data_IF_035347866733
#
_entry.id   IF_035347866733
#
_cell.length_a   1.000
_cell.length_b   1.000
_cell.length_c   1.000
_cell.angle_alpha   90.00
_cell.angle_beta   90.00
_cell.angle_gamma   90.00
#
_symmetry.space_group_name_H-M   'P 1'
#
loop_
_entity.id
_entity.type
_entity.pdbx_description
1 polymer ?
#
# COMPACT_ATOMS: atom_id res chain seq x y z
N UNK A 1 -20.69 21.41 18.57
CA UNK A 1 -18.99 22.37 19.37
C UNK A 1 -18.02 21.13 19.50
N UNK A 2 -17.59 20.34 18.52
CA UNK A 2 -16.65 19.31 18.09
C UNK A 2 -15.12 19.93 18.85
N UNK A 3 -14.89 19.65 20.05
CA UNK A 3 -13.40 20.12 20.13
C UNK A 3 -12.02 20.25 19.32
N UNK A 4 -11.46 21.06 19.06
CA UNK A 4 -9.95 21.09 18.64
C UNK A 4 -8.71 20.45 19.59
N UNK A 5 -8.31 19.34 19.38
CA UNK A 5 -7.04 19.29 19.80
C UNK A 5 -6.51 18.10 20.22
N UNK A 6 -6.18 16.89 19.86
CA UNK A 6 -5.51 16.02 20.05
C UNK A 6 -4.54 15.93 18.76
N UNK A 7 -3.40 16.12 18.48
CA UNK A 7 -3.07 16.05 17.12
C UNK A 7 -2.15 14.46 16.93
N UNK A 8 -2.85 13.68 17.38
CA UNK A 8 -1.93 12.04 17.40
C UNK A 8 -1.87 12.09 15.74
N UNK A 9 -0.73 11.21 15.51
CA UNK A 9 -0.75 10.33 14.38
C UNK A 9 -2.15 9.61 13.84
N UNK A 10 -2.58 10.13 12.37
CA UNK A 10 -4.41 9.75 12.23
C UNK A 10 -3.62 8.23 11.06
N UNK A 11 -3.69 7.21 11.35
CA UNK A 11 -3.50 5.97 10.52
C UNK A 11 -4.95 5.63 9.74
N UNK A 12 -5.23 5.70 8.62
CA UNK A 12 -6.14 5.68 7.71
C UNK A 12 -5.75 4.13 6.92
N UNK A 13 -6.68 2.94 6.75
CA UNK A 13 -6.37 2.10 6.30
C UNK A 13 -7.07 2.18 5.02
N UNK A 14 -6.69 1.71 4.02
CA UNK A 14 -7.93 1.63 2.37
C UNK A 14 -7.31 0.27 1.94
N UNK A 15 -8.75 0.08 1.46
CA UNK A 15 -8.97 -1.33 0.94
C UNK A 15 -8.58 -1.32 -0.82
N UNK A 16 -7.54 -1.72 -1.60
CA UNK A 16 -7.41 -1.37 -3.16
C UNK A 16 -8.89 -3.15 -3.27
N UNK A 17 -9.59 -2.69 -4.16
CA UNK A 17 -10.49 -3.78 -4.77
C UNK A 17 -10.36 -4.23 -5.68
N UNK A 18 -10.52 -5.41 -6.01
CA UNK A 18 -10.20 -5.99 -7.57
C UNK A 18 -11.89 -5.73 -8.48
N UNK A 19 -11.59 -5.31 -9.90
CA UNK A 19 -13.25 -5.90 -10.50
C UNK A 19 -13.35 -7.10 -10.79
N UNK A 20 -14.30 -7.83 -11.06
CA UNK A 20 -14.71 -9.18 -11.28
C UNK A 20 -15.07 -9.24 -12.93
N UNK A 21 -14.34 -8.28 -13.50
CA UNK A 21 -14.46 -8.36 -15.36
C UNK A 21 -13.14 -8.86 -15.65
N UNK A 22 -12.86 -9.41 -16.71
CA UNK A 22 -11.62 -9.88 -17.74
C UNK A 22 -11.74 -8.47 -18.96
N UNK A 23 -10.42 -7.90 -18.77
CA UNK A 23 -9.35 -7.38 -17.59
C UNK A 23 -9.95 -7.55 -16.12
N UNK A 24 -9.17 -7.80 -14.87
CA UNK A 24 -9.17 -7.35 -13.85
C UNK A 24 -8.64 -6.26 -13.63
N UNK A 25 -8.96 -5.60 -12.58
CA UNK A 25 -8.72 -3.96 -12.47
C UNK A 25 -8.72 -3.75 -11.15
N UNK A 26 -7.77 -2.82 -10.46
CA UNK A 26 -7.46 -2.79 -9.77
C UNK A 26 -7.94 -1.23 -9.08
N UNK A 27 -8.69 -1.10 -7.77
CA UNK A 27 -9.10 0.57 -7.61
C UNK A 27 -8.81 0.71 -5.78
N UNK A 28 -8.77 1.97 -5.49
CA UNK A 28 -8.99 2.37 -3.99
C UNK A 28 -10.73 3.27 -4.00
N UNK A 29 -11.00 3.75 -5.20
CA UNK A 29 -11.92 4.26 -5.46
C UNK A 29 -13.06 3.95 -6.50
N UNK A 30 -14.02 3.94 -6.72
CA UNK A 30 -14.69 3.35 -8.44
C UNK A 30 -14.54 4.51 -9.55
N UNK A 31 -14.10 5.22 -8.89
CA UNK A 31 -14.07 6.41 -10.15
C UNK A 31 -12.44 6.56 -10.77
N UNK A 32 -11.69 5.56 -9.97
CA UNK A 32 -9.88 5.38 -11.27
C UNK A 32 -9.63 4.12 -10.45
N UNK A 33 -9.71 3.22 -11.64
CA UNK A 33 -9.24 2.00 -12.24
C UNK A 33 -8.13 1.94 -12.69
N UNK A 34 -7.11 0.71 -12.67
CA UNK A 34 -6.35 0.26 -12.97
C UNK A 34 -5.90 -0.93 -13.21
N UNK A 35 -5.06 -0.98 -13.98
CA UNK A 35 -4.53 -2.45 -14.54
C UNK A 35 -3.89 -3.52 -13.53
N UNK A 36 -2.99 -2.56 -12.77
CA UNK A 36 -2.06 -3.16 -11.91
C UNK A 36 -1.97 -2.38 -10.17
N UNK A 37 -1.62 -3.33 -9.52
CA UNK A 37 -1.37 -2.04 -8.31
C UNK A 37 -0.06 -1.46 -8.31
N UNK A 38 0.83 -1.38 -9.22
CA UNK A 38 1.85 -0.60 -8.87
C UNK A 38 1.35 1.31 -9.80
N UNK A 39 0.30 0.82 -10.52
CA UNK A 39 -0.22 1.87 -11.23
C UNK A 39 -1.43 2.75 -10.44
N UNK A 40 -2.29 2.31 -9.12
CA UNK A 40 -2.62 2.47 -7.97
C UNK A 40 -1.92 3.83 -7.56
N UNK A 41 -0.76 2.85 -7.17
CA UNK A 41 0.67 3.30 -5.97
C UNK A 41 0.85 4.74 -6.99
N UNK A 42 1.21 4.79 -8.26
CA UNK A 42 2.06 6.49 -8.91
C UNK A 42 0.95 7.17 -9.05
N UNK A 43 -0.07 6.74 -9.49
CA UNK A 43 -0.96 7.60 -9.57
C UNK A 43 -1.41 8.81 -7.97
N UNK A 44 -1.85 7.88 -7.44
CA UNK A 44 -2.57 8.70 -5.66
C UNK A 44 -1.37 8.95 -5.31
N UNK A 45 0.16 8.91 -5.44
CA UNK A 45 0.68 9.87 -5.35
C UNK A 45 0.92 11.09 -5.53
N UNK A 46 0.72 11.52 -6.85
CA UNK A 46 0.25 12.83 -7.37
C UNK A 46 -0.79 13.56 -6.71
N UNK A 47 -1.58 12.29 -6.95
CA UNK A 47 -3.17 12.68 -7.01
C UNK A 47 -3.93 12.26 -5.64
N UNK A 48 -4.59 12.72 -4.80
CA UNK A 48 -5.48 12.52 -3.84
C UNK A 48 -6.33 11.19 -3.76
N UNK A 49 -7.44 11.22 -5.06
CA UNK A 49 -8.06 10.60 -5.41
C UNK A 49 -9.58 10.00 -4.76
N UNK A 50 -9.65 10.49 -3.67
CA UNK A 50 -10.61 10.11 -2.68
C UNK A 50 -10.10 9.65 -1.18
N UNK A 51 -8.80 9.60 -1.87
CA UNK A 51 -7.78 9.24 0.03
C UNK A 51 -8.00 10.99 1.00
N UNK A 52 -7.62 10.64 1.72
CA UNK A 52 -7.39 11.59 3.04
C UNK A 52 -6.55 12.90 2.87
N UNK A 53 -5.13 11.59 2.52
CA UNK A 53 -4.27 12.67 1.61
C UNK A 53 -3.55 11.74 0.24
N UNK A 54 -2.43 12.06 -1.13
CA UNK A 54 -1.66 11.84 -1.58
C UNK A 54 -1.16 10.64 -0.70
N UNK A 55 -0.36 9.55 -1.61
CA UNK A 55 0.53 8.98 -0.99
C UNK A 55 2.21 9.63 -1.07
N UNK A 56 2.73 10.10 0.04
CA UNK A 56 3.73 10.86 0.16
C UNK A 56 5.66 10.20 0.41
N UNK A 57 4.83 9.21 1.21
CA UNK A 57 6.26 8.78 1.71
C UNK A 57 6.10 6.73 1.87
N UNK A 58 6.73 6.58 1.17
CA UNK A 58 6.94 4.43 1.08
C UNK A 58 6.95 4.39 2.57
N UNK A 59 6.25 3.82 2.99
CA UNK A 59 6.58 3.30 4.54
C UNK A 59 7.54 1.93 4.37
N UNK A 60 8.98 1.56 4.45
CA UNK A 60 9.86 1.04 4.55
C UNK A 60 11.31 0.93 5.37
N UNK A 61 11.51 -0.09 6.08
CA UNK A 61 12.52 -0.17 6.81
C UNK A 61 13.87 0.00 6.04
N UNK A 62 14.69 0.71 5.42
CA UNK A 62 15.97 0.84 5.17
C UNK A 62 16.88 -0.29 5.73
N UNK A 63 16.64 -0.75 6.98
CA UNK A 63 17.77 -1.91 7.74
C UNK A 63 16.93 -3.26 8.08
N UNK A 64 15.84 -3.72 7.15
CA UNK A 64 15.49 -5.30 7.34
C UNK A 64 16.18 -6.10 6.71
N UNK A 65 16.77 -6.61 8.32
CA UNK A 65 17.36 -7.66 7.51
C UNK A 65 16.44 -8.69 6.81
N UNK A 66 16.73 -9.53 5.86
CA UNK A 66 16.39 -10.33 5.15
C UNK A 66 15.67 -11.41 6.28
N UNK A 67 14.92 -11.39 6.03
CA UNK A 67 13.69 -12.73 7.04
C UNK A 67 14.75 -14.13 7.26
N UNK A 68 14.84 -14.54 8.40
CA UNK A 68 15.77 -15.46 8.11
C UNK A 68 15.53 -17.30 7.29
N UNK A 69 16.41 -17.18 6.27
CA UNK A 69 16.00 -18.14 5.55
C UNK A 69 16.00 -19.26 6.28
N UNK A 70 15.07 -20.24 6.07
CA UNK A 70 14.75 -21.71 6.78
C UNK A 70 15.91 -22.69 6.49
N UNK A 71 16.81 -22.64 7.17
CA UNK A 71 18.09 -23.33 7.74
C UNK A 71 19.38 -23.72 6.53
N UNK A 72 20.25 -23.39 6.71
CA UNK A 72 21.91 -23.19 5.49
C UNK A 72 21.03 -23.61 4.01
N UNK A 73 22.18 -23.29 3.29
CA UNK A 73 22.71 -23.18 2.02
C UNK A 73 22.81 -24.74 1.39
N UNK A 74 22.07 -25.10 0.32
CA UNK A 74 22.05 -25.89 -0.46
C UNK A 74 23.12 -26.98 -0.43
N UNK A 75 24.30 -27.12 0.59
CA UNK A 75 25.28 -27.96 0.84
C UNK A 75 25.41 -28.22 2.70
N UNK A 76 24.54 -28.10 3.54
CA UNK A 76 24.72 -28.46 4.81
C UNK A 76 23.56 -29.85 4.96
N UNK A 77 24.57 -30.51 4.94
CA UNK A 77 23.59 -32.46 5.50
C UNK A 77 25.15 -32.87 6.16
N UNK A 78 25.21 -33.32 7.30
CA UNK A 78 25.91 -33.98 8.26
C UNK A 78 25.11 -34.72 9.61
#
# INVERSE_FOLDING_TARGET
KTAAGEKGYIIKHYHIKETQGSPRKFYLSEQFQFDCIPEVIEYHKHNAGGLVTRLRYPVGNQTESTPPTAGFSYEMWE
#
